data_IF_839661908988
#
_entry.id   IF_839661908988
#
_cell.length_a   1.000
_cell.length_b   1.000
_cell.length_c   1.000
_cell.angle_alpha   90.00
_cell.angle_beta   90.00
_cell.angle_gamma   90.00
#
_symmetry.space_group_name_H-M   'P 1'
#
loop_
_entity.id
_entity.type
_entity.pdbx_description
1 polymer ?
#
# COMPACT_ATOMS: atom_id res chain seq x y z
N UNK A 1 -26.77 6.03 15.47
CA UNK A 1 -26.72 4.46 15.24
C UNK A 1 -27.01 4.29 13.48
N UNK A 2 -27.33 5.63 12.47
CA UNK A 2 -27.79 5.12 11.61
C UNK A 2 -26.53 6.05 10.54
N UNK A 3 -25.97 7.13 10.99
CA UNK A 3 -24.48 7.34 10.44
C UNK A 3 -23.98 6.18 10.30
N UNK A 4 -23.29 5.69 11.87
CA UNK A 4 -22.64 4.36 11.62
C UNK A 4 -22.31 3.44 10.93
N UNK A 5 -23.88 2.70 10.65
CA UNK A 5 -24.13 1.89 9.67
C UNK A 5 -23.92 1.97 8.52
N UNK A 6 -24.21 3.58 7.78
CA UNK A 6 -23.81 3.96 6.71
C UNK A 6 -22.28 4.04 6.51
N UNK A 7 -21.71 4.61 7.46
CA UNK A 7 -19.94 4.47 7.27
C UNK A 7 -19.68 3.08 7.05
N UNK A 8 -19.96 1.96 7.92
CA UNK A 8 -19.72 0.62 7.73
C UNK A 8 -20.13 0.40 6.67
N UNK A 9 -21.27 0.41 6.32
CA UNK A 9 -21.79 -0.38 4.83
C UNK A 9 -20.55 0.56 3.67
N UNK A 10 -20.46 1.95 3.55
CA UNK A 10 -19.23 2.42 2.85
C UNK A 10 -17.97 1.41 2.99
N UNK A 11 -17.25 1.38 4.04
CA UNK A 11 -15.68 1.14 4.04
C UNK A 11 -16.19 -0.85 3.26
N UNK A 12 -16.92 -0.99 3.70
CA UNK A 12 -17.48 -2.72 3.25
C UNK A 12 -17.56 -2.80 1.63
N UNK A 13 -18.28 -1.91 1.13
CA UNK A 13 -18.33 -1.71 -0.41
C UNK A 13 -17.11 -1.45 -1.25
N UNK A 14 -16.23 -0.51 -0.35
CA UNK A 14 -14.38 -0.27 -1.02
C UNK A 14 -13.95 -1.08 -0.50
N UNK A 15 -14.08 -2.44 0.54
CA UNK A 15 -12.94 -3.49 0.49
C UNK A 15 -13.50 -4.55 0.05
N UNK A 16 -15.13 -4.94 -0.77
CA UNK A 16 -15.57 -5.85 -1.66
C UNK A 16 -14.72 -5.09 -3.13
N UNK A 17 -15.00 -3.86 -3.29
CA UNK A 17 -14.33 -3.40 -4.56
C UNK A 17 -12.87 -3.48 -4.72
N UNK A 18 -11.89 -3.69 -4.00
CA UNK A 18 -10.32 -3.40 -3.57
C UNK A 18 -10.15 -5.40 -3.98
N UNK A 19 -10.76 -6.07 -3.04
CA UNK A 19 -10.46 -7.51 -3.37
C UNK A 19 -11.07 -7.61 -4.50
N UNK A 20 -12.40 -7.56 -5.41
CA UNK A 20 -12.55 -7.70 -7.11
C UNK A 20 -11.27 -7.11 -7.48
N UNK A 21 -11.03 -5.92 -7.38
CA UNK A 21 -10.28 -5.36 -8.54
C UNK A 21 -8.59 -5.79 -8.56
N UNK A 22 -8.31 -6.71 -7.04
CA UNK A 22 -6.69 -7.14 -7.29
C UNK A 22 -6.99 -8.47 -7.20
N UNK A 23 -8.00 -9.39 -7.22
CA UNK A 23 -8.04 -10.64 -8.36
C UNK A 23 -8.03 -10.64 -9.42
N UNK A 24 -8.92 -9.66 -10.04
CA UNK A 24 -8.87 -9.51 -11.54
C UNK A 24 -7.12 -8.92 -12.25
N UNK A 25 -6.48 -8.15 -11.33
CA UNK A 25 -4.83 -8.13 -11.79
C UNK A 25 -4.46 -9.53 -11.16
N UNK A 26 -4.25 -10.32 -10.46
CA UNK A 26 -3.75 -11.21 -10.64
C UNK A 26 -4.34 -12.56 -10.95
N UNK A 27 -5.62 -12.45 -11.98
CA UNK A 27 -5.79 -13.62 -13.03
C UNK A 27 -5.83 -13.01 -14.43
N UNK A 28 -4.60 -12.14 -14.47
CA UNK A 28 -5.04 -10.97 -15.75
C UNK A 28 -3.09 -11.55 -16.31
N UNK A 29 -2.57 -12.41 -16.69
CA UNK A 29 -1.72 -13.09 -16.73
C UNK A 29 -0.30 -11.95 -18.12
N UNK A 30 -0.71 -11.22 -18.36
CA UNK A 30 0.29 -10.56 -19.59
C UNK A 30 1.18 -9.81 -18.95
N UNK A 31 2.12 -9.87 -20.24
CA UNK A 31 3.71 -10.10 -20.28
C UNK A 31 4.32 -8.51 -19.66
N UNK A 32 3.21 -7.59 -19.83
CA UNK A 32 3.29 -5.83 -19.30
C UNK A 32 2.57 -6.07 -18.05
N UNK A 33 2.43 -6.69 -16.98
CA UNK A 33 1.67 -6.71 -16.47
C UNK A 33 3.20 -6.37 -14.90
N UNK A 34 3.02 -5.05 -14.38
CA UNK A 34 4.09 -5.01 -13.29
C UNK A 34 4.16 -5.66 -11.77
N UNK A 35 4.81 -6.21 -10.95
CA UNK A 35 4.54 -6.94 -10.11
C UNK A 35 4.21 -5.99 -8.72
N UNK A 36 3.63 -4.99 -9.08
CA UNK A 36 2.88 -4.42 -8.56
C UNK A 36 1.57 -3.84 -8.41
N UNK A 37 0.56 -3.76 -7.47
CA UNK A 37 -0.63 -3.43 -7.24
C UNK A 37 -0.93 -2.76 -6.29
N UNK A 38 -1.53 -1.11 -7.15
CA UNK A 38 -1.69 -0.25 -5.94
C UNK A 38 -3.23 0.59 -6.13
N UNK A 39 -3.88 0.54 -4.53
CA UNK A 39 -5.28 0.90 -4.91
C UNK A 39 -5.38 1.99 -3.87
N UNK A 40 -6.57 2.77 -4.19
CA UNK A 40 -6.15 4.02 -2.88
C UNK A 40 -6.26 4.93 -3.77
N UNK A 41 -5.34 5.62 -4.55
CA UNK A 41 -4.68 6.52 -5.25
C UNK A 41 -5.72 7.91 -5.14
N UNK A 42 -7.09 7.84 -5.27
CA UNK A 42 -8.18 8.92 -5.11
C UNK A 42 -8.08 8.93 -3.38
N UNK A 43 -8.33 8.55 -2.80
CA UNK A 43 -8.44 8.48 -1.37
C UNK A 43 -7.53 8.75 -0.89
N UNK A 44 -6.37 8.75 -1.51
CA UNK A 44 -4.77 9.88 -0.86
C UNK A 44 -5.29 11.63 -1.35
N UNK A 45 -5.36 11.52 -2.73
CA UNK A 45 -6.17 12.65 -3.44
C UNK A 45 -6.75 13.81 -2.80
N UNK A 46 -8.09 12.95 -1.97
CA UNK A 46 -9.01 13.73 -1.38
C UNK A 46 -8.48 13.88 0.11
N UNK A 47 -7.44 14.00 0.48
CA UNK A 47 -6.74 14.20 1.82
C UNK A 47 -6.39 15.82 1.88
N UNK A 48 -7.05 16.31 2.83
CA UNK A 48 -6.83 18.38 2.59
C UNK A 48 -5.35 18.39 2.84
N UNK A 49 -4.27 17.36 3.38
CA UNK A 49 -2.93 17.83 3.77
C UNK A 49 -2.38 17.69 2.48
N UNK A 50 -2.76 16.93 1.15
CA UNK A 50 -2.12 16.45 0.49
C UNK A 50 -3.11 17.09 -0.81
N UNK A 51 -3.60 18.12 -0.65
CA UNK A 51 -4.55 19.18 -1.84
C UNK A 51 -3.65 20.26 -2.44
N UNK A 52 -2.54 19.94 -2.52
CA UNK A 52 -1.58 21.24 -3.06
C UNK A 52 -1.36 20.73 -4.51
N UNK A 53 -1.19 21.45 -5.51
CA UNK A 53 -1.21 21.52 -6.97
C UNK A 53 -0.23 20.59 -7.00
N UNK A 54 1.28 20.82 -6.44
CA UNK A 54 2.36 20.64 -6.66
C UNK A 54 2.68 18.96 -6.42
N UNK A 55 1.90 18.63 -4.63
CA UNK A 55 1.44 17.36 -4.46
C UNK A 55 1.24 16.57 -5.16
N UNK A 56 -0.31 17.09 -5.82
CA UNK A 56 -0.85 16.45 -6.66
C UNK A 56 -0.19 15.52 -7.86
N UNK A 57 0.49 16.74 -8.50
CA UNK A 57 1.18 16.34 -9.56
C UNK A 57 2.27 15.27 -9.71
N UNK A 58 3.02 15.43 -7.97
CA UNK A 58 3.87 14.22 -7.91
C UNK A 58 3.68 13.45 -6.96
N UNK A 59 2.41 12.53 -7.17
CA UNK A 59 1.56 11.89 -6.40
C UNK A 59 1.27 10.64 -7.74
N UNK A 60 0.33 11.82 -8.69
CA UNK A 60 -0.08 11.05 -9.82
C UNK A 60 1.35 10.76 -10.89
N UNK A 61 2.50 11.30 -11.01
CA UNK A 61 3.72 11.04 -11.44
C UNK A 61 4.03 9.68 -10.53
N UNK A 62 4.23 9.91 -9.95
CA UNK A 62 4.44 8.08 -8.97
C UNK A 62 3.83 7.38 -8.86
N UNK A 63 2.17 7.19 -8.90
CA UNK A 63 1.48 6.56 -9.61
C UNK A 63 1.68 5.52 -10.99
N UNK A 64 2.25 6.93 -11.57
CA UNK A 64 2.24 6.01 -13.24
C UNK A 64 3.69 5.46 -13.56
N UNK A 65 4.79 6.42 -12.55
CA UNK A 65 6.30 5.48 -12.48
C UNK A 65 6.33 4.37 -11.40
N UNK A 66 5.61 3.12 -11.75
CA UNK A 66 5.39 1.58 -10.68
C UNK A 66 7.02 1.53 -10.55
N UNK A 67 8.06 1.14 -11.22
CA UNK A 67 8.94 1.41 -11.03
C UNK A 67 9.81 1.96 -9.88
N UNK A 68 9.59 3.02 -9.76
CA UNK A 68 9.85 3.45 -8.08
C UNK A 68 9.16 3.28 -7.13
N UNK A 69 8.40 2.60 -7.36
CA UNK A 69 7.63 1.86 -6.31
C UNK A 69 7.86 0.45 -5.82
N UNK A 70 8.08 0.02 -6.87
CA UNK A 70 8.81 -1.37 -6.93
C UNK A 70 10.58 -1.59 -6.38
N UNK A 71 11.34 -0.43 -6.96
CA UNK A 71 12.41 -0.38 -5.92
C UNK A 71 12.05 0.02 -4.42
N UNK A 72 11.72 0.39 -4.00
CA UNK A 72 11.16 0.35 -2.48
C UNK A 72 10.35 -0.74 -2.04
N UNK A 73 9.77 -1.48 -2.76
CA UNK A 73 9.33 -2.74 -1.71
C UNK A 73 10.28 -3.62 -2.11
N UNK A 74 11.17 -3.91 -3.72
CA UNK A 74 12.72 -4.88 -3.61
C UNK A 74 13.45 -4.72 -1.93
N UNK A 75 13.40 -3.21 -1.82
CA UNK A 75 14.44 -3.32 -0.30
C UNK A 75 13.94 -3.39 0.97
N UNK A 76 12.89 -3.99 0.39
CA UNK A 76 12.17 -4.57 1.90
C UNK A 76 12.47 -6.27 1.58
N UNK A 77 12.09 -6.71 0.69
CA UNK A 77 12.06 -8.39 0.83
C UNK A 77 13.69 -8.62 0.98
N UNK A 78 14.58 -7.92 0.69
CA UNK A 78 15.94 -8.13 1.25
C UNK A 78 16.10 -8.46 2.77
N UNK A 79 15.40 -7.82 3.56
CA UNK A 79 15.66 -7.21 4.96
C UNK A 79 14.95 -8.53 6.03
N UNK A 80 15.60 -8.54 6.41
CA UNK A 80 15.35 -9.07 8.22
C UNK A 80 13.84 -9.13 8.76
N UNK A 81 12.48 -9.91 8.54
CA UNK A 81 11.03 -9.07 9.65
C UNK A 81 11.07 -7.96 10.21
N UNK A 82 10.00 -7.47 9.86
CA UNK A 82 9.54 -5.93 10.28
C UNK A 82 8.32 -5.33 10.10
N UNK A 83 8.07 -4.50 10.21
CA UNK A 83 7.10 -3.14 9.53
C UNK A 83 8.61 -2.24 9.10
N UNK A 84 8.78 -1.74 7.75
CA UNK A 84 9.27 -0.44 7.37
C UNK A 84 8.89 0.43 7.10
N UNK A 85 9.22 1.83 7.07
CA UNK A 85 8.74 3.08 6.96
C UNK A 85 9.63 3.72 5.81
N UNK A 86 8.78 4.19 5.04
CA UNK A 86 9.91 5.33 4.23
C UNK A 86 9.56 6.67 3.95
N UNK A 87 10.46 7.53 4.64
CA UNK A 87 9.58 8.71 4.85
C UNK A 87 9.90 10.19 3.41
N UNK A 88 9.24 10.60 2.51
CA UNK A 88 9.47 10.96 1.48
C UNK A 88 11.15 11.19 1.05
N UNK A 89 11.19 12.48 0.99
CA UNK A 89 12.77 12.32 0.20
C UNK A 89 14.31 12.00 1.15
N UNK A 90 13.60 11.52 2.05
CA UNK A 90 14.50 10.12 2.76
C UNK A 90 15.37 9.29 1.83
N UNK A 91 14.29 8.98 0.63
CA UNK A 91 14.62 7.51 -0.18
C UNK A 91 14.35 8.53 -1.39
N UNK A 92 14.21 7.21 -2.67
CA UNK A 92 14.75 7.07 -3.75
C UNK A 92 13.10 8.46 -4.63
N UNK A 93 12.59 8.59 -3.48
CA UNK A 93 11.25 8.93 -3.72
C UNK A 93 11.25 10.81 -4.05
N UNK A 94 12.22 11.26 -4.96
CA UNK A 94 12.80 12.79 -4.71
C UNK A 94 11.26 13.63 -5.26
N UNK A 95 10.30 12.99 -5.61
CA UNK A 95 9.02 14.29 -5.58
C UNK A 95 8.36 13.56 -5.09
N UNK A 96 8.23 13.23 -3.48
CA UNK A 96 6.94 12.47 -2.94
C UNK A 96 7.42 12.95 -1.68
N UNK A 97 7.44 14.04 -1.54
CA UNK A 97 7.78 14.59 -0.18
C UNK A 97 7.14 15.03 1.26
N UNK A 98 5.71 14.87 0.16
CA UNK A 98 4.33 14.69 1.54
C UNK A 98 4.08 13.74 1.93
N UNK A 99 4.43 12.88 1.17
CA UNK A 99 3.79 11.21 1.64
C UNK A 99 4.82 9.99 2.28
N UNK A 100 4.43 9.18 2.45
CA UNK A 100 4.89 7.96 3.50
C UNK A 100 4.58 6.97 3.04
N UNK A 101 5.14 5.44 3.07
CA UNK A 101 5.53 4.01 2.65
C UNK A 101 5.34 3.39 3.86
N UNK A 102 4.28 2.29 4.06
CA UNK A 102 4.32 1.51 5.52
C UNK A 102 4.44 0.36 5.19
N UNK A 103 5.70 -0.48 5.16
CA UNK A 103 5.32 -1.65 4.50
C UNK A 103 5.93 -2.96 5.36
N UNK A 104 5.38 -3.85 4.79
CA UNK A 104 5.67 -4.83 5.93
C UNK A 104 5.77 -6.37 5.29
N UNK A 105 6.91 -7.33 5.04
CA UNK A 105 6.54 -8.79 4.33
C UNK A 105 5.62 -9.76 4.89
N UNK A 106 5.56 -10.39 3.58
CA UNK A 106 4.31 -11.81 3.87
C UNK A 106 5.19 -12.89 3.57
N UNK A 107 5.02 -13.71 3.96
CA UNK A 107 5.92 -15.28 4.25
C UNK A 107 4.65 -16.11 2.67
N UNK A 108 5.41 -16.60 2.37
CA UNK A 108 4.68 -18.09 2.06
C UNK A 108 5.02 -19.50 2.42
N UNK A 109 5.32 -20.69 1.95
CA UNK A 109 5.38 -21.90 2.89
C UNK A 109 6.64 -22.04 2.88
N UNK A 110 7.71 -21.54 1.87
CA UNK A 110 8.97 -21.68 2.08
C UNK A 110 9.87 -20.53 1.96
N UNK A 111 9.42 -19.61 1.37
CA UNK A 111 10.07 -17.70 1.31
C UNK A 111 9.15 -17.04 1.33
N UNK A 112 10.04 -15.61 0.89
CA UNK A 112 9.31 -14.48 1.36
C UNK A 112 8.07 -14.78 -0.17
N UNK A 113 7.16 -14.35 0.03
CA UNK A 113 6.09 -14.29 -0.79
C UNK A 113 5.36 -12.96 -1.30
N UNK A 114 5.87 -11.94 -0.55
CA UNK A 114 6.14 -10.59 -1.06
C UNK A 114 5.94 -9.67 -0.47
N UNK A 115 5.49 -8.59 -0.23
CA UNK A 115 4.99 -7.21 0.21
C UNK A 115 3.91 -6.28 0.44
N UNK A 116 3.15 -6.42 1.50
CA UNK A 116 2.11 -5.37 1.66
C UNK A 116 2.45 -3.66 2.28
N UNK A 117 1.80 -2.99 1.49
CA UNK A 117 1.95 -1.70 3.01
C UNK A 117 0.90 -0.87 2.47
N UNK A 118 0.87 0.12 2.59
CA UNK A 118 0.12 1.87 2.72
C UNK A 118 1.05 2.56 2.23
N UNK A 119 0.33 3.88 1.38
CA UNK A 119 0.71 5.14 0.94
C UNK A 119 -0.16 6.23 2.20
N UNK A 120 0.16 6.91 2.58
CA UNK A 120 -0.56 7.82 3.27
C UNK A 120 0.64 8.95 3.50
N UNK A 121 0.05 10.43 3.77
CA UNK A 121 0.88 11.73 4.25
C UNK A 121 1.72 11.41 5.11
N UNK A 122 2.74 12.13 5.07
CA UNK A 122 4.14 12.08 5.98
C UNK A 122 3.87 12.31 7.29
N UNK A 123 3.21 12.89 7.50
CA UNK A 123 2.14 12.92 9.13
C UNK A 123 0.97 12.25 9.50
N UNK A 124 1.20 11.16 9.06
CA UNK A 124 -0.13 10.13 9.80
C UNK A 124 0.37 9.62 11.10
N UNK A 125 -1.10 8.82 11.52
CA UNK A 125 -0.68 8.15 12.63
C UNK A 125 0.11 7.05 12.67
N UNK A 126 1.39 6.74 12.98
CA UNK A 126 2.19 6.07 12.85
C UNK A 126 1.76 4.39 13.63
N UNK A 127 1.57 5.36 14.95
CA UNK A 127 1.20 4.69 16.19
C UNK A 127 0.11 3.29 15.80
N UNK A 128 -0.75 4.08 15.07
CA UNK A 128 -1.92 2.86 14.57
C UNK A 128 -1.68 2.23 13.26
N UNK A 129 -0.90 2.79 11.95
CA UNK A 129 -0.66 2.45 10.74
C UNK A 129 0.29 1.09 11.01
N UNK A 130 1.10 1.14 11.59
CA UNK A 130 2.20 0.11 11.52
C UNK A 130 1.75 -1.22 12.09
N UNK A 131 0.89 -1.25 13.00
CA UNK A 131 0.60 -2.57 13.74
C UNK A 131 -0.50 -2.79 13.03
N UNK A 132 -1.55 -2.35 12.05
CA UNK A 132 -2.43 -2.78 11.02
C UNK A 132 -1.96 -3.53 10.14
N UNK A 133 -0.79 -2.52 9.31
CA UNK A 133 0.37 -3.33 7.94
C UNK A 133 0.48 -4.50 8.51
N UNK A 134 1.59 -4.78 9.38
CA UNK A 134 2.28 -5.96 10.21
C UNK A 134 1.14 -6.79 10.54
N UNK A 135 0.20 -6.71 11.48
CA UNK A 135 -1.26 -7.54 11.43
C UNK A 135 -1.83 -8.20 10.12
N UNK A 136 -1.94 -6.96 8.95
CA UNK A 136 -2.42 -7.98 7.33
C UNK A 136 -1.62 -8.59 7.08
N UNK A 137 -0.26 -7.97 6.77
CA UNK A 137 0.73 -9.34 7.00
C UNK A 137 0.89 -10.91 7.08
N UNK A 138 1.02 -10.69 8.42
CA UNK A 138 0.98 -11.65 8.74
C UNK A 138 -0.03 -12.55 8.54
N UNK A 139 -1.52 -11.77 8.40
CA UNK A 139 -2.64 -12.76 8.01
C UNK A 139 -2.36 -13.38 6.81
N UNK A 140 -2.13 -12.49 5.84
CA UNK A 140 -1.49 -13.19 4.12
C UNK A 140 -0.72 -14.23 4.76
N UNK A 141 0.57 -13.90 5.46
CA UNK A 141 1.13 -15.23 5.46
C UNK A 141 0.50 -16.31 5.91
N UNK A 142 -0.13 -16.26 7.06
CA UNK A 142 -0.98 -17.32 7.27
C UNK A 142 -1.98 -18.30 6.28
N UNK A 143 -2.23 -16.71 5.54
CA UNK A 143 -3.20 -17.36 4.12
C UNK A 143 -2.42 -18.54 3.67
N UNK A 144 -1.51 -18.23 3.20
CA UNK A 144 -0.60 -18.52 1.89
C UNK A 144 0.27 -19.89 2.88
N UNK A 145 0.67 -19.72 3.95
CA UNK A 145 1.38 -20.69 4.95
C UNK A 145 0.71 -21.75 5.05
N UNK A 146 -0.73 -21.93 4.72
CA UNK A 146 -1.01 -23.35 5.04
C UNK A 146 -1.40 -23.96 6.22
N UNK A 147 -2.01 -23.38 7.53
CA UNK A 147 -2.74 -23.35 8.64
C UNK A 147 -4.13 -23.66 8.86
#
# INVERSE_FOLDING_TARGET
RLRLQAEIRHDRLRMRQLLEDLKRWAESPNEDQTDLFVSGQRHLLDLPELAVVDTIRSLVAAFEDKEQLLRLVRQVEGETTGVKVFIGSEHALADMDQVALVLSRYEGPSDVAGTLGVIGPKRMQYEHVMPIVDGAARWVSKMLGGM
#
